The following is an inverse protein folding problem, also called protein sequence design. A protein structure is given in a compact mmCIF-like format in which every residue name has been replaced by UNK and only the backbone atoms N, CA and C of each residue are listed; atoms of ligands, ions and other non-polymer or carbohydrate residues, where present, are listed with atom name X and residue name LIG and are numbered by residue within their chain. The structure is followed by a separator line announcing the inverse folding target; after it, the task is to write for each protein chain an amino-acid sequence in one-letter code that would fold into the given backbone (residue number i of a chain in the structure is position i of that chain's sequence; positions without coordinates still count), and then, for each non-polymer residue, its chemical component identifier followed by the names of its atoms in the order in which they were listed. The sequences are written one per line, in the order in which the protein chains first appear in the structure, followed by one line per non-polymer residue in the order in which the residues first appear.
data_IF_363182352630
#
_entry.id   IF_363182352630
#
_cell.length_a   1.000
_cell.length_b   1.000
_cell.length_c   1.000
_cell.angle_alpha   90.00
_cell.angle_beta   90.00
_cell.angle_gamma   90.00
#
_symmetry.space_group_name_H-M   'P 1'
#
loop_
_entity.id
_entity.type
_entity.pdbx_description
1 polymer ?
#
# COMPACT_ATOMS: atom_id res chain seq x y z
N UNK A 1 6.91 -2.58 -11.24
CA UNK A 1 6.19 -4.12 -11.79
C UNK A 1 5.42 -4.52 -11.19
N UNK A 2 5.44 -4.47 -9.29
CA UNK A 2 4.62 -5.08 -8.90
C UNK A 2 3.29 -4.85 -9.02
N UNK A 3 3.15 -3.16 -9.23
CA UNK A 3 1.58 -2.63 -9.39
C UNK A 3 0.99 -2.87 -10.62
N UNK A 4 1.19 -3.74 -11.46
CA UNK A 4 1.12 -3.99 -12.76
C UNK A 4 0.55 -4.98 -12.74
N UNK A 5 1.20 -5.80 -11.74
CA UNK A 5 0.55 -7.14 -11.49
C UNK A 5 -0.69 -6.94 -10.62
N UNK A 6 -0.85 -6.65 -9.44
CA UNK A 6 -1.56 -5.95 -8.39
C UNK A 6 -2.87 -5.64 -9.22
N UNK A 7 -3.15 -4.67 -10.14
CA UNK A 7 -3.50 -4.13 -11.13
C UNK A 7 -4.17 -5.17 -11.61
N UNK A 8 -3.47 -6.80 -12.09
CA UNK A 8 -4.18 -7.49 -13.15
C UNK A 8 -4.66 -8.38 -12.11
N UNK A 9 -4.57 -8.67 -11.06
CA UNK A 9 -4.86 -9.40 -10.08
C UNK A 9 -6.07 -9.21 -9.49
N UNK A 10 -6.23 -7.55 -9.16
CA UNK A 10 -7.51 -6.84 -8.87
C UNK A 10 -8.18 -7.70 -7.09
N UNK A 11 -7.73 -7.09 -6.30
CA UNK A 11 -7.27 -7.39 -4.87
C UNK A 11 -8.68 -6.05 -4.60
N UNK A 12 -9.50 -6.50 -3.64
CA UNK A 12 -10.51 -5.62 -3.04
C UNK A 12 -9.82 -4.03 -2.87
N UNK A 13 -8.24 -4.20 -2.18
CA UNK A 13 -8.23 -3.26 -1.36
C UNK A 13 -6.55 -3.12 -1.71
N UNK A 14 -5.75 -2.34 -1.99
CA UNK A 14 -4.12 -2.50 -2.08
C UNK A 14 -3.10 -0.91 -2.24
N UNK A 15 -2.63 -0.92 -1.35
CA UNK A 15 -1.52 0.48 -1.33
C UNK A 15 -0.36 -0.68 -1.72
N UNK A 16 -0.11 0.68 -2.95
CA UNK A 16 1.50 0.46 -3.69
C UNK A 16 2.16 1.25 -3.52
N UNK A 17 3.47 1.37 -2.95
CA UNK A 17 4.31 1.75 -2.19
C UNK A 17 5.89 1.69 -2.94
N UNK A 18 6.42 2.80 -2.88
CA UNK A 18 7.67 2.54 -3.45
C UNK A 18 9.17 1.79 -2.65
N UNK A 19 8.84 0.76 -2.42
CA UNK A 19 9.58 -0.13 -1.75
C UNK A 19 9.72 -1.87 -2.39
N UNK A 20 10.90 -2.48 -2.46
CA UNK A 20 11.01 -3.75 -2.90
C UNK A 20 10.00 -4.66 -2.35
N UNK A 21 9.31 -5.63 -3.31
CA UNK A 21 8.79 -6.84 -2.83
C UNK A 21 9.55 -7.62 -1.38
N UNK A 22 8.86 -7.44 -0.31
CA UNK A 22 9.50 -8.31 0.72
C UNK A 22 9.53 -6.98 1.79
N UNK A 23 10.11 -5.90 1.58
CA UNK A 23 10.04 -4.85 2.30
C UNK A 23 9.04 -3.23 2.11
N UNK A 24 7.45 -3.59 2.59
CA UNK A 24 6.54 -3.00 2.50
C UNK A 24 6.52 -1.71 3.15
N UNK A 25 7.14 -1.83 4.34
CA UNK A 25 7.16 -1.08 4.97
C UNK A 25 8.90 0.22 5.76
N UNK A 26 9.31 -0.40 3.81
CA UNK A 26 10.37 0.97 4.15
C UNK A 26 11.32 0.04 5.04
N UNK A 27 12.32 1.33 5.41
CA UNK A 27 13.66 1.13 6.31
C UNK A 27 13.26 0.98 7.74
N UNK A 28 14.20 -0.25 7.83
CA UNK A 28 14.34 -0.63 9.86
C UNK A 28 14.30 0.66 10.59
N UNK A 29 13.92 0.68 11.53
CA UNK A 29 13.34 1.56 12.82
C UNK A 29 13.23 2.75 12.30
N UNK A 30 12.08 3.17 11.04
CA UNK A 30 11.69 4.31 10.64
C UNK A 30 10.41 4.08 10.99
N UNK A 31 10.10 4.33 12.62
CA UNK A 31 8.45 4.34 12.72
C UNK A 31 7.80 4.95 12.39
N UNK A 32 8.15 6.58 11.93
CA UNK A 32 7.26 7.60 11.62
C UNK A 32 6.73 7.18 9.82
N UNK A 33 7.80 6.47 8.79
CA UNK A 33 7.32 6.10 7.82
C UNK A 33 6.62 4.70 7.84
N UNK A 34 6.80 3.88 8.53
CA UNK A 34 6.01 2.61 9.07
C UNK A 34 4.44 2.77 9.19
N UNK A 35 4.48 3.51 10.27
CA UNK A 35 3.24 4.23 10.75
C UNK A 35 2.26 4.99 9.74
N UNK A 36 2.89 5.72 8.94
CA UNK A 36 2.24 6.68 7.97
C UNK A 36 1.64 5.91 6.72
N UNK A 37 2.70 4.66 6.34
CA UNK A 37 2.33 3.46 5.37
C UNK A 37 1.01 2.76 6.16
N UNK A 38 1.23 2.28 7.57
CA UNK A 38 0.32 1.55 8.19
C UNK A 38 -1.33 2.02 8.06
N UNK A 39 -1.45 3.79 8.30
CA UNK A 39 -2.28 4.22 8.35
C UNK A 39 -3.37 4.74 7.03
N UNK A 40 -2.18 4.85 6.20
CA UNK A 40 -2.66 4.70 4.58
C UNK A 40 -3.63 3.65 4.31
N UNK A 41 -2.71 2.71 4.65
CA UNK A 41 -3.03 1.28 4.06
C UNK A 41 -4.65 0.55 4.57
N UNK A 42 -4.60 1.53 6.12
CA UNK A 42 -5.59 1.00 6.88
C UNK A 42 -7.05 1.73 6.45
N UNK A 43 -6.30 3.30 6.77
CA UNK A 43 -7.79 4.18 5.67
C UNK A 43 -8.19 3.68 4.64
N UNK A 44 -7.42 2.23 4.07
CA UNK A 44 -8.79 1.74 2.48
C UNK A 44 -9.75 1.10 2.78
N UNK A 45 -9.56 0.21 4.48
CA UNK A 45 -10.78 -0.10 5.05
C UNK A 45 -11.94 0.68 4.60
N UNK A 46 -12.37 1.94 4.78
CA UNK A 46 -12.99 2.47 4.53
C UNK A 46 -13.46 2.94 3.43
N UNK A 47 -12.97 1.78 2.34
CA UNK A 47 -13.37 2.30 0.82
C UNK A 47 -14.48 1.16 0.32
N UNK A 48 -15.31 0.93 -0.09
CA UNK A 48 -16.66 0.51 -0.77
C UNK A 48 -16.87 0.67 -2.18
N UNK A 49 -16.26 1.18 -2.17
CA UNK A 49 -15.80 1.44 -3.96
C UNK A 49 -14.74 0.32 -4.59
N UNK A 50 -14.77 -1.06 -3.91
CA UNK A 50 -13.62 -1.77 -4.63
C UNK A 50 -14.13 -2.25 -5.95
N UNK A 51 -12.68 -3.17 -6.37
CA UNK A 51 -11.43 -3.17 -6.41
C UNK A 51 -10.63 -1.42 -6.03
N UNK A 52 -9.53 -1.26 -5.18
CA UNK A 52 -9.27 0.05 -5.03
C UNK A 52 -7.47 -0.32 -5.46
N UNK A 53 -6.80 0.45 -5.84
CA UNK A 53 -5.32 0.64 -5.81
C UNK A 53 -4.88 2.03 -5.84
N UNK A 54 -4.20 2.47 -4.43
CA UNK A 54 -3.76 3.62 -4.30
C UNK A 54 -2.32 3.74 -4.45
N UNK A 55 -2.01 4.82 -4.58
CA UNK A 55 -0.44 5.28 -4.13
C UNK A 55 -0.02 5.73 -2.81
N UNK A 56 1.18 5.32 -2.30
CA UNK A 56 1.36 5.76 -0.87
C UNK A 56 2.07 7.11 -0.67
N UNK A 57 1.78 8.01 -0.18
CA UNK A 57 2.29 9.33 -0.23
C UNK A 57 2.71 10.02 0.75
N UNK A 58 3.84 11.14 1.05
CA UNK A 58 4.30 10.95 2.13
C UNK A 58 4.07 12.31 2.31
#
# INVERSE_FOLDING_TARGET
MLEKITAKIRPPRALSVPYPLGYPLGEPNNPLLQTAILRQLLALLQRDDVPVLEEFTV
#
